data_IF_863334145523
#
_entry.id   IF_863334145523
#
_cell.length_a   1.000
_cell.length_b   1.000
_cell.length_c   1.000
_cell.angle_alpha   90.00
_cell.angle_beta   90.00
_cell.angle_gamma   90.00
#
_symmetry.space_group_name_H-M   'P 1'
#
loop_
_entity.id
_entity.type
_entity.pdbx_description
1 polymer ?
#
# COMPACT_ATOMS: atom_id res chain seq x y z
N UNK A 1 0.30 17.22 28.01
CA UNK A 1 0.80 15.65 28.89
C UNK A 1 -0.31 15.18 28.63
N UNK A 2 -1.30 15.63 29.58
CA UNK A 2 -2.68 14.81 29.20
C UNK A 2 -3.32 14.02 28.02
N UNK A 3 -3.44 15.07 27.09
CA UNK A 3 -3.70 14.29 25.73
C UNK A 3 -3.47 13.54 24.97
N UNK A 4 -2.17 13.14 25.33
CA UNK A 4 -1.38 11.95 24.55
C UNK A 4 -1.94 10.44 24.86
N UNK A 5 -2.18 10.43 26.80
CA UNK A 5 -2.79 9.23 27.10
C UNK A 5 -4.37 8.77 26.89
N UNK A 6 -5.01 9.70 27.04
CA UNK A 6 -6.22 9.28 26.24
C UNK A 6 -6.64 9.01 24.95
N UNK A 7 -5.75 9.42 23.91
CA UNK A 7 -5.75 8.70 22.57
C UNK A 7 -5.09 7.19 22.58
N UNK A 8 -4.57 7.03 23.21
CA UNK A 8 -3.92 5.50 23.50
C UNK A 8 -5.20 4.50 23.73
N UNK A 9 -5.92 5.10 24.98
CA UNK A 9 -6.73 4.23 25.71
C UNK A 9 -8.32 4.41 24.27
N UNK A 10 -8.65 5.05 23.45
CA UNK A 10 -9.55 4.91 23.12
C UNK A 10 -9.11 3.91 21.70
N UNK A 11 -8.23 4.19 21.34
CA UNK A 11 -7.54 3.55 19.92
C UNK A 11 -7.59 2.04 20.38
N UNK A 12 -7.04 1.62 21.59
CA UNK A 12 -7.48 0.35 22.67
C UNK A 12 -9.09 -0.57 21.88
N UNK A 13 -10.04 0.23 21.80
CA UNK A 13 -11.56 -0.41 21.85
C UNK A 13 -11.79 -0.05 20.23
N UNK A 14 -10.98 0.04 19.57
CA UNK A 14 -11.95 0.17 18.14
C UNK A 14 -11.37 -1.12 17.33
N UNK A 15 -12.86 -1.42 16.73
CA UNK A 15 -12.54 -2.67 15.63
C UNK A 15 -12.08 -2.41 14.51
N UNK A 16 -11.31 -3.11 13.76
CA UNK A 16 -10.52 -3.15 12.57
C UNK A 16 -11.87 -3.28 11.51
N UNK A 17 -12.69 -2.75 10.64
CA UNK A 17 -13.35 -3.28 9.64
C UNK A 17 -11.89 -3.53 8.35
N UNK A 18 -11.96 -5.01 8.10
CA UNK A 18 -10.74 -5.14 7.24
C UNK A 18 -11.76 -5.66 5.36
N UNK A 19 -11.09 -5.02 4.65
CA UNK A 19 -11.40 -5.21 3.04
C UNK A 19 -10.41 -6.57 2.92
N UNK A 20 -10.60 -7.80 2.27
CA UNK A 20 -10.04 -9.21 1.92
C UNK A 20 -9.52 -8.52 0.35
N UNK A 21 -8.24 -9.20 -0.19
CA UNK A 21 -8.24 -8.62 -1.72
C UNK A 21 -7.63 -10.37 -2.06
N UNK A 22 -7.53 -11.02 -3.21
CA UNK A 22 -7.30 -11.59 -3.98
C UNK A 22 -5.74 -11.78 -3.38
N UNK A 23 -4.83 -12.85 -2.91
CA UNK A 23 -3.69 -12.93 -2.95
C UNK A 23 -3.05 -13.04 -4.06
N UNK A 24 -1.46 -12.32 -3.73
CA UNK A 24 -0.57 -12.30 -5.19
C UNK A 24 0.05 -13.81 -5.28
N UNK A 25 0.23 -14.60 -5.99
CA UNK A 25 1.51 -15.67 -6.47
C UNK A 25 2.52 -15.19 -7.40
N UNK A 26 2.61 -14.13 -7.81
CA UNK A 26 3.90 -13.57 -8.24
C UNK A 26 4.53 -12.56 -7.43
N UNK A 27 6.33 -12.81 -7.88
CA UNK A 27 7.04 -11.52 -7.24
C UNK A 27 7.19 -10.69 -7.97
N UNK A 28 7.05 -9.83 -7.79
CA UNK A 28 7.41 -8.21 -8.20
C UNK A 28 8.70 -7.52 -8.31
N UNK A 29 10.13 -8.32 -7.71
CA UNK A 29 11.23 -7.77 -7.86
C UNK A 29 11.65 -7.41 -8.87
N UNK A 30 11.29 -7.70 -10.13
CA UNK A 30 12.11 -7.38 -11.12
C UNK A 30 11.75 -6.36 -11.77
N UNK A 31 10.00 -6.41 -11.34
CA UNK A 31 9.43 -5.05 -12.51
C UNK A 31 10.16 -3.31 -12.37
N UNK A 32 10.38 -3.38 -13.17
CA UNK A 32 10.73 -1.73 -13.67
C UNK A 32 9.64 -0.93 -14.43
N UNK A 33 8.62 -1.01 -14.75
CA UNK A 33 7.52 -0.35 -14.94
C UNK A 33 6.27 -0.77 -14.42
N UNK A 34 5.01 0.04 -13.91
CA UNK A 34 3.51 -0.49 -13.82
C UNK A 34 2.73 -1.32 -14.10
N UNK A 35 3.23 -1.53 -15.79
CA UNK A 35 2.92 -2.57 -16.87
C UNK A 35 3.44 -3.93 -16.50
N UNK A 36 4.19 -4.04 -15.90
CA UNK A 36 5.37 -5.24 -15.77
C UNK A 36 4.81 -6.55 -14.23
N UNK A 37 3.99 -5.03 -13.29
CA UNK A 37 3.44 -5.65 -12.03
C UNK A 37 2.42 -6.37 -12.47
N UNK A 38 1.76 -7.62 -12.14
CA UNK A 38 1.10 -8.27 -11.80
C UNK A 38 -0.63 -7.48 -11.61
N UNK A 39 -1.71 -7.86 -12.59
CA UNK A 39 -2.97 -7.37 -11.83
C UNK A 39 -2.96 -7.43 -11.01
N UNK A 40 -2.83 -8.01 -9.88
CA UNK A 40 -3.30 -7.84 -8.59
C UNK A 40 -2.83 -6.85 -8.03
N UNK A 41 -1.20 -6.61 -7.99
CA UNK A 41 -0.51 -5.67 -7.51
C UNK A 41 -1.36 -4.31 -7.99
N UNK A 42 -1.48 -4.30 -9.26
CA UNK A 42 -1.89 -2.98 -9.99
C UNK A 42 -3.25 -2.45 -9.67
N UNK A 43 -4.30 -3.73 -9.21
CA UNK A 43 -5.45 -3.47 -8.25
C UNK A 43 -5.35 -2.85 -7.13
N UNK A 44 -4.31 -3.24 -6.15
CA UNK A 44 -3.80 -3.10 -4.82
C UNK A 44 -3.69 -1.74 -4.95
N UNK A 45 -2.72 -0.89 -5.96
CA UNK A 45 -1.91 0.17 -5.88
C UNK A 45 -3.24 1.58 -6.52
N UNK A 46 -4.35 1.02 -7.61
CA UNK A 46 -5.73 1.93 -7.80
C UNK A 46 -6.34 1.69 -6.75
N UNK A 47 -6.53 0.71 -5.79
CA UNK A 47 -7.56 0.82 -4.61
C UNK A 47 -7.25 1.78 -3.77
N UNK A 48 -6.16 1.78 -3.11
CA UNK A 48 -5.15 2.51 -2.36
C UNK A 48 -5.43 4.03 -2.49
N UNK A 49 -4.84 4.47 -3.97
CA UNK A 49 -5.34 5.60 -4.43
C UNK A 49 -6.51 6.02 -4.54
N UNK A 50 -7.56 5.17 -4.82
CA UNK A 50 -9.14 5.61 -5.29
C UNK A 50 -9.24 5.90 -3.47
N UNK A 51 -9.33 4.84 -2.88
CA UNK A 51 -9.57 5.03 -1.38
C UNK A 51 -9.04 6.17 -0.59
N UNK A 52 -7.66 6.74 -0.33
CA UNK A 52 -7.60 8.08 -0.42
C UNK A 52 -7.73 9.41 -1.01
N UNK A 53 -8.00 9.16 -2.12
CA UNK A 53 -8.02 10.39 -3.14
C UNK A 53 -6.78 11.03 -3.53
N UNK A 54 -5.44 10.26 -3.46
CA UNK A 54 -4.12 10.68 -3.58
C UNK A 54 -3.81 10.11 -4.83
N UNK A 55 -2.93 10.13 -5.55
CA UNK A 55 -2.31 9.23 -6.39
C UNK A 55 -0.47 8.60 -6.16
N UNK A 56 -0.43 7.91 -6.24
CA UNK A 56 0.35 7.30 -5.95
C UNK A 56 1.47 7.42 -7.01
N UNK A 57 3.06 7.53 -6.55
CA UNK A 57 3.96 8.45 -7.40
C UNK A 57 4.53 7.67 -7.45
N UNK A 58 5.35 5.88 -6.33
CA UNK A 58 6.28 5.65 -6.27
C UNK A 58 5.80 4.36 -5.65
N UNK A 59 6.05 3.33 -6.34
CA UNK A 59 5.82 1.67 -5.80
C UNK A 59 7.21 1.05 -5.38
N UNK A 60 7.77 0.99 -4.25
CA UNK A 60 8.61 -0.28 -3.92
C UNK A 60 8.66 -1.46 -4.67
N UNK A 61 9.34 -1.94 -4.94
CA UNK A 61 9.49 -3.86 -5.51
C UNK A 61 10.73 -4.38 -4.39
N UNK A 62 11.73 -3.97 -4.34
CA UNK A 62 12.61 -4.67 -3.68
C UNK A 62 13.55 -3.53 -2.82
N UNK A 63 14.83 -4.12 -1.90
CA UNK A 63 15.71 -3.25 -1.46
C UNK A 63 16.50 -2.58 -2.33
N UNK A 64 16.98 -2.12 -3.11
CA UNK A 64 18.05 -1.55 -3.84
C UNK A 64 17.14 -0.29 -4.46
N UNK A 65 18.10 0.73 -4.80
CA UNK A 65 17.84 1.87 -5.05
C UNK A 65 16.71 2.01 -6.17
N UNK A 66 16.97 0.97 -7.14
CA UNK A 66 16.60 0.58 -8.44
C UNK A 66 15.56 -0.47 -8.61
N UNK A 67 15.32 -0.27 -7.21
CA UNK A 67 13.83 -1.50 -6.96
C UNK A 67 12.93 -0.53 -6.66
N UNK A 68 12.53 0.68 -7.52
CA UNK A 68 11.13 1.80 -7.25
C UNK A 68 11.20 1.79 -8.90
N UNK A 69 9.96 2.01 -8.87
CA UNK A 69 8.69 2.39 -9.93
C UNK A 69 8.12 3.26 -9.70
N UNK A 70 8.47 4.67 -10.92
CA UNK A 70 7.93 5.80 -10.64
C UNK A 70 6.68 5.69 -11.46
N UNK A 71 5.65 6.77 -11.19
CA UNK A 71 4.60 6.07 -11.94
C UNK A 71 4.19 7.42 -12.75
N UNK A 72 4.27 8.61 -12.10
CA UNK A 72 4.14 10.08 -12.91
C UNK A 72 5.52 11.22 -12.20
#
# INVERSE_FOLDING_TARGET
METLRQVLDVLMWVSVDYQTFPGRCCSTEAARSFEELPSQAQNDIRFIADFLQVPVSWVGVGKSRESMIKLF
#
